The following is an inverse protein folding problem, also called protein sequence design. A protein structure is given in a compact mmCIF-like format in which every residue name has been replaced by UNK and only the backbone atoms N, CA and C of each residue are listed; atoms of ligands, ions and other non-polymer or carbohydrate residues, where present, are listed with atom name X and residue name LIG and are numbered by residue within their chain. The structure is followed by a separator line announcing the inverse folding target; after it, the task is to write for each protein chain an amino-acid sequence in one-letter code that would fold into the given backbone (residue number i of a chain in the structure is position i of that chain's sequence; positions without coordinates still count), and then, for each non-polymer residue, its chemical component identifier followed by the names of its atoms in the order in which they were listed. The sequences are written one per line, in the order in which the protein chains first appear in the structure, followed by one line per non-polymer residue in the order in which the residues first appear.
data_IF_005349754490
#
_entry.id   IF_005349754490
#
_cell.length_a   1.000
_cell.length_b   1.000
_cell.length_c   1.000
_cell.angle_alpha   90.00
_cell.angle_beta   90.00
_cell.angle_gamma   90.00
#
_symmetry.space_group_name_H-M   'P 1'
#
loop_
_entity.id
_entity.type
_entity.pdbx_description
1 polymer ?
#
# COMPACT_ATOMS: atom_id res chain seq x y z
N UNK A 1 10.51 -5.51 -30.63
CA UNK A 1 11.37 -6.20 -29.88
C UNK A 1 11.75 -5.25 -28.65
N UNK A 2 11.70 -5.55 -27.60
CA UNK A 2 12.71 -4.42 -26.46
C UNK A 2 14.28 -4.28 -27.01
N UNK A 3 14.50 -5.08 -27.53
CA UNK A 3 16.07 -5.36 -27.67
C UNK A 3 15.87 -4.89 -29.22
N UNK A 4 15.21 -4.80 -29.94
CA UNK A 4 14.87 -3.90 -31.31
C UNK A 4 15.54 -2.70 -31.38
N UNK A 5 14.49 -1.79 -30.04
CA UNK A 5 14.05 -0.80 -29.71
C UNK A 5 15.38 -0.15 -28.98
N UNK A 6 16.12 -0.63 -28.23
CA UNK A 6 17.24 -0.43 -27.83
C UNK A 6 18.49 -0.07 -29.09
N UNK A 7 18.52 -1.38 -29.99
CA UNK A 7 19.70 -1.18 -30.97
C UNK A 7 19.58 0.13 -32.20
N UNK A 8 17.88 0.45 -32.07
CA UNK A 8 17.77 1.56 -32.86
C UNK A 8 18.14 3.25 -31.95
N UNK A 9 18.25 3.11 -30.70
CA UNK A 9 18.60 4.60 -29.69
C UNK A 9 19.91 4.14 -29.46
N UNK A 10 20.90 3.49 -29.90
CA UNK A 10 22.50 3.46 -29.81
C UNK A 10 22.70 3.23 -28.56
N UNK A 11 21.98 2.69 -28.29
CA UNK A 11 22.46 2.07 -26.54
C UNK A 11 22.86 0.74 -26.60
N UNK A 12 23.73 0.70 -27.18
CA UNK A 12 24.83 -0.92 -26.85
C UNK A 12 25.61 -1.36 -25.61
N UNK A 13 25.74 -1.12 -25.00
CA UNK A 13 25.99 -0.83 -23.47
C UNK A 13 25.01 -1.09 -22.46
N UNK A 14 24.28 -1.94 -21.88
CA UNK A 14 24.10 -1.83 -20.22
C UNK A 14 24.91 -2.72 -19.64
N UNK A 15 25.18 -1.98 -18.56
CA UNK A 15 25.47 -2.77 -17.63
C UNK A 15 24.84 -4.19 -16.93
N UNK A 16 25.29 -5.35 -16.15
CA UNK A 16 25.35 -6.51 -16.25
C UNK A 16 23.41 -7.09 -15.26
N UNK A 17 23.07 -7.41 -16.40
CA UNK A 17 21.46 -7.40 -16.35
C UNK A 17 21.08 -8.18 -15.20
N UNK A 18 20.91 -8.13 -13.95
CA UNK A 18 20.60 -8.65 -12.86
C UNK A 18 19.27 -9.07 -12.77
N UNK A 19 18.91 -10.72 -12.59
CA UNK A 19 17.56 -11.41 -12.79
C UNK A 19 17.80 -11.47 -11.00
N UNK A 20 16.99 -10.60 -10.64
CA UNK A 20 16.75 -10.42 -9.36
C UNK A 20 15.27 -11.21 -8.78
N UNK A 21 15.09 -12.73 -8.58
CA UNK A 21 13.78 -12.69 -7.46
C UNK A 21 13.54 -11.95 -6.48
N UNK A 22 12.58 -11.15 -6.27
CA UNK A 22 11.65 -10.68 -5.32
C UNK A 22 10.65 -11.29 -5.07
N UNK A 23 10.06 -11.94 -4.04
CA UNK A 23 8.84 -12.47 -3.74
C UNK A 23 7.82 -11.13 -3.03
N UNK A 24 6.88 -10.83 -3.45
CA UNK A 24 5.55 -9.81 -2.58
C UNK A 24 5.54 -10.20 -1.38
N UNK A 25 5.75 -9.70 -0.47
CA UNK A 25 5.33 -9.72 0.95
C UNK A 25 4.61 -9.28 2.20
N UNK A 26 4.41 -9.14 3.14
CA UNK A 26 4.29 -8.05 4.26
C UNK A 26 4.27 -9.05 5.27
N UNK A 27 5.38 -8.50 6.11
CA UNK A 27 5.44 -8.82 7.74
C UNK A 27 4.76 -9.20 8.38
N UNK A 28 3.61 -9.66 9.14
CA UNK A 28 2.51 -9.75 10.34
C UNK A 28 3.46 -8.71 11.13
N UNK A 29 4.31 -8.56 11.89
CA UNK A 29 4.83 -7.74 13.10
C UNK A 29 5.71 -7.18 12.74
N UNK A 30 5.70 -6.13 12.27
CA UNK A 30 6.79 -5.06 11.38
C UNK A 30 7.49 -3.91 13.08
N UNK A 31 6.48 -3.62 13.99
CA UNK A 31 7.51 -3.33 15.27
C UNK A 31 6.85 -3.97 16.23
N UNK A 32 7.83 -4.22 17.21
CA UNK A 32 7.60 -4.96 18.30
C UNK A 32 7.63 -4.25 19.63
N UNK A 33 7.60 -3.43 19.80
CA UNK A 33 7.87 -2.50 20.99
C UNK A 33 9.46 -2.03 21.09
N UNK A 34 10.02 -2.66 20.54
CA UNK A 34 11.93 -2.59 21.12
C UNK A 34 12.21 -2.35 19.15
N UNK A 35 11.92 -3.31 18.32
CA UNK A 35 12.39 -3.20 17.17
C UNK A 35 11.63 -2.74 16.22
N UNK A 36 12.09 -2.00 15.14
CA UNK A 36 11.38 -1.91 13.92
C UNK A 36 11.88 -2.68 12.99
N UNK A 37 11.20 -2.85 11.86
CA UNK A 37 11.17 -3.15 10.46
C UNK A 37 11.04 -2.05 9.07
N UNK A 38 11.75 -1.82 8.91
CA UNK A 38 11.73 -0.46 7.76
C UNK A 38 11.88 -1.13 6.11
N UNK A 39 11.19 -0.43 5.23
CA UNK A 39 11.22 -0.67 3.48
C UNK A 39 11.14 -2.11 3.62
N UNK A 40 11.94 -2.97 2.58
CA UNK A 40 12.35 -4.10 2.29
C UNK A 40 12.23 -5.15 3.48
N UNK A 41 12.76 -4.83 4.57
CA UNK A 41 12.76 -5.58 5.75
C UNK A 41 11.53 -5.60 6.31
N UNK A 42 10.52 -4.72 6.12
CA UNK A 42 9.00 -4.98 6.92
C UNK A 42 8.23 -5.50 5.30
N UNK A 43 7.83 -5.27 4.41
CA UNK A 43 7.22 -5.34 3.59
C UNK A 43 8.07 -5.40 1.99
N UNK A 44 7.73 -5.52 0.89
CA UNK A 44 8.03 -5.96 -0.48
C UNK A 44 7.40 -6.09 -1.44
N UNK A 45 6.69 -5.19 -2.12
CA UNK A 45 6.00 -5.06 -3.22
C UNK A 45 6.65 -4.80 -5.04
N UNK A 46 6.01 -5.42 -5.53
CA UNK A 46 7.04 -4.60 -6.93
C UNK A 46 6.30 -3.30 -7.24
N UNK A 47 7.10 -2.22 -8.34
CA UNK A 47 7.12 -0.69 -8.25
C UNK A 47 6.48 -0.61 -8.77
N UNK A 48 5.06 -1.07 -9.45
CA UNK A 48 4.16 -0.58 -10.33
C UNK A 48 3.66 0.90 -10.25
N UNK A 49 3.37 1.26 -8.46
CA UNK A 49 3.15 2.73 -7.76
C UNK A 49 4.11 3.25 -7.37
N UNK A 50 5.40 2.95 -7.04
CA UNK A 50 6.60 3.87 -6.68
C UNK A 50 6.19 3.87 -5.12
N UNK A 51 5.76 2.73 -4.78
CA UNK A 51 5.03 2.77 -2.92
C UNK A 51 6.30 2.33 -1.92
N UNK A 52 7.56 1.80 -2.31
CA UNK A 52 8.51 1.69 -1.40
C UNK A 52 8.47 2.62 -0.54
N UNK A 53 9.48 3.44 -1.13
CA UNK A 53 9.63 5.08 -0.58
C UNK A 53 9.19 5.68 0.52
N UNK A 54 7.52 5.59 0.24
CA UNK A 54 6.18 6.40 0.96
C UNK A 54 6.13 5.34 2.12
N UNK A 55 6.25 4.41 1.23
CA UNK A 55 5.94 3.08 2.99
C UNK A 55 7.14 3.31 3.85
N UNK A 56 8.30 3.31 3.39
CA UNK A 56 9.47 3.10 4.70
C UNK A 56 9.44 4.46 5.22
N UNK A 57 8.98 5.58 4.88
CA UNK A 57 8.79 6.75 5.21
C UNK A 57 7.39 6.84 6.62
N UNK A 58 6.57 6.24 6.34
CA UNK A 58 5.05 5.54 6.97
C UNK A 58 5.81 5.03 7.88
N UNK A 59 6.28 4.10 7.65
CA UNK A 59 6.53 2.95 8.92
C UNK A 59 7.96 4.14 9.86
N UNK A 60 8.44 4.74 9.55
CA UNK A 60 9.84 5.29 10.20
C UNK A 60 8.84 6.65 11.23
N UNK A 61 8.40 7.40 10.16
CA UNK A 61 7.00 8.35 11.10
C UNK A 61 5.90 7.45 12.29
N UNK A 62 6.09 6.71 11.87
CA UNK A 62 4.74 5.91 12.97
C UNK A 62 5.64 4.98 14.35
N UNK A 63 6.72 4.61 13.65
CA UNK A 63 7.84 4.27 14.96
C UNK A 63 8.61 5.81 15.88
N UNK A 64 8.76 6.55 15.00
CA UNK A 64 9.24 7.83 15.92
C UNK A 64 8.30 8.31 16.58
N UNK A 65 6.79 8.90 15.66
CA UNK A 65 5.92 9.05 16.77
C UNK A 65 5.34 8.63 18.52
N UNK A 66 5.75 6.79 18.33
CA UNK A 66 5.56 6.32 19.29
C UNK A 66 6.21 6.64 20.13
N UNK A 67 8.17 6.25 19.72
CA UNK A 67 9.22 6.38 20.30
C UNK A 67 9.18 7.98 20.95
N UNK A 68 8.84 8.76 20.80
CA UNK A 68 8.96 10.51 21.18
C UNK A 68 7.73 10.57 21.98
N UNK A 69 6.62 10.10 21.48
CA UNK A 69 5.62 10.98 22.21
C UNK A 69 4.74 9.81 23.17
N UNK A 70 5.11 8.73 23.51
CA UNK A 70 4.29 7.61 24.66
C UNK A 70 5.53 7.12 25.46
N UNK A 71 5.03 6.62 26.44
CA UNK A 71 5.47 6.52 27.78
C UNK A 71 6.63 4.52 27.52
N UNK A 72 7.36 4.39 28.06
CA UNK A 72 7.89 3.18 27.46
C UNK A 72 7.23 1.78 27.40
N UNK A 73 6.62 1.71 28.98
CA UNK A 73 5.62 1.30 29.27
C UNK A 73 4.01 0.44 28.53
N UNK A 74 3.71 1.79 27.45
CA UNK A 74 2.90 1.82 26.97
C UNK A 74 3.10 1.35 24.80
N UNK A 75 4.24 0.90 24.99
CA UNK A 75 4.97 0.92 23.20
C UNK A 75 4.81 -0.49 23.34
N UNK A 76 4.95 -1.72 24.62
CA UNK A 76 4.52 -2.83 23.64
C UNK A 76 3.04 -3.04 23.72
N UNK A 77 1.93 -2.74 24.46
CA UNK A 77 0.57 -2.49 23.91
C UNK A 77 0.02 -1.71 22.85
N UNK A 78 0.75 -0.96 22.29
CA UNK A 78 0.61 -0.37 21.17
C UNK A 78 0.79 -1.03 20.13
N UNK A 79 2.28 -1.62 19.97
CA UNK A 79 2.59 -2.76 18.88
C UNK A 79 1.40 -3.43 18.09
N UNK A 80 0.33 -3.85 19.01
CA UNK A 80 -0.65 -4.51 18.09
C UNK A 80 -1.14 -3.66 16.92
N UNK A 81 -1.63 -2.47 17.69
CA UNK A 81 -2.43 -1.67 17.26
C UNK A 81 -1.49 -1.11 15.89
N UNK A 82 -0.56 -0.52 16.03
CA UNK A 82 0.72 0.04 15.02
C UNK A 82 0.81 -1.30 13.79
N UNK A 83 1.01 -2.29 14.19
CA UNK A 83 1.47 -2.94 12.84
C UNK A 83 -0.08 -3.60 12.27
N UNK A 84 -1.38 -3.44 12.72
CA UNK A 84 -2.65 -3.52 12.17
C UNK A 84 -2.40 -2.74 11.34
N UNK A 85 -1.98 -1.47 12.01
CA UNK A 85 -2.49 -0.01 10.74
C UNK A 85 -1.16 -0.24 9.60
N UNK A 86 0.14 -0.54 9.79
CA UNK A 86 1.15 -1.19 8.76
C UNK A 86 0.70 -1.73 8.00
N UNK A 87 0.70 -2.79 8.35
CA UNK A 87 -0.04 -3.97 7.31
C UNK A 87 -0.88 -4.02 6.60
N UNK A 88 -2.02 -3.01 7.22
CA UNK A 88 -3.46 -2.68 6.70
C UNK A 88 -2.56 -1.70 5.25
N UNK A 89 -2.38 -0.81 5.54
CA UNK A 89 -1.71 -0.06 4.35
C UNK A 89 -0.82 -0.44 3.82
N UNK A 90 0.06 -1.87 3.70
CA UNK A 90 1.05 -2.33 2.67
C UNK A 90 -0.20 -3.44 2.21
N UNK A 91 -1.26 -3.83 2.54
CA UNK A 91 -2.38 -4.73 2.11
C UNK A 91 -2.91 -3.98 0.91
N UNK A 92 -3.21 -2.76 1.00
CA UNK A 92 -4.12 -1.57 0.85
C UNK A 92 -3.07 -1.28 -0.57
N UNK A 93 -1.50 -1.20 -0.71
CA UNK A 93 -0.58 -0.77 -1.94
C UNK A 93 -1.16 -2.20 -2.70
N UNK A 94 -1.37 -3.03 -2.11
CA UNK A 94 -1.12 -4.21 -2.95
C UNK A 94 -2.99 -4.41 -3.66
N UNK A 95 -3.42 -4.11 -3.09
CA UNK A 95 -4.71 -4.47 -3.63
C UNK A 95 -4.97 -3.36 -4.95
N UNK A 96 -4.52 -2.18 -4.49
CA UNK A 96 -4.51 -1.03 -5.74
C UNK A 96 -3.27 -1.78 -6.97
N UNK A 97 -2.59 -2.47 -6.90
CA UNK A 97 -1.20 -2.79 -7.81
C UNK A 97 -2.16 -4.01 -8.20
N UNK A 98 -2.52 -4.96 -7.80
CA UNK A 98 -3.70 -6.04 -8.26
C UNK A 98 -4.71 -5.59 -9.12
N UNK A 99 -5.07 -3.95 -8.77
CA UNK A 99 -6.67 -3.25 -9.07
C UNK A 99 -5.91 -3.20 -11.20
N UNK A 100 -4.48 -2.54 -11.11
CA UNK A 100 -4.05 -2.43 -12.73
C UNK A 100 -3.83 -3.79 -13.37
N UNK A 101 -3.74 -5.20 -12.38
CA UNK A 101 -3.83 -6.40 -13.45
C UNK A 101 -5.11 -6.65 -13.45
N UNK A 102 -6.30 -6.31 -12.89
CA UNK A 102 -7.23 -7.10 -13.02
C UNK A 102 -8.09 -6.04 -14.07
N UNK A 103 -8.28 -4.51 -14.45
CA UNK A 103 -8.52 -4.02 -14.98
C UNK A 103 -8.09 -3.31 -15.96
N UNK A 104 -6.90 -2.96 -16.12
CA UNK A 104 -5.96 -2.04 -16.83
C UNK A 104 -5.59 -2.85 -18.29
N UNK A 105 -5.53 -4.13 -18.60
CA UNK A 105 -5.26 -4.79 -19.78
C UNK A 105 -6.61 -4.85 -20.74
N UNK A 106 -5.79 -4.35 -22.20
CA UNK A 106 -6.64 -4.78 -23.14
C UNK A 106 -6.23 -5.82 -23.84
N UNK A 107 -5.42 -6.82 -23.15
CA UNK A 107 -5.09 -7.70 -23.83
C UNK A 107 -5.60 -8.92 -23.22
N UNK A 108 -6.18 -10.26 -23.63
CA UNK A 108 -6.70 -11.82 -23.37
C UNK A 108 -5.47 -12.88 -23.22
N UNK A 109 -4.76 -12.21 -22.08
CA UNK A 109 -3.88 -13.27 -22.53
C UNK A 109 -4.28 -14.13 -21.06
N UNK A 110 -3.35 -15.44 -20.85
CA UNK A 110 -3.30 -16.42 -19.60
C UNK A 110 -3.67 -15.38 -18.26
N UNK A 111 -2.65 -14.79 -18.60
CA UNK A 111 -2.00 -14.00 -16.95
C UNK A 111 -3.35 -12.89 -17.14
N UNK A 112 -3.66 -11.77 -18.14
CA UNK A 112 -4.95 -10.90 -17.15
C UNK A 112 -6.11 -11.89 -17.44
N UNK A 113 -6.43 -12.83 -17.64
CA UNK A 113 -7.56 -13.60 -17.73
C UNK A 113 -7.64 -13.99 -16.00
N UNK A 114 -6.60 -14.41 -15.64
CA UNK A 114 -6.11 -15.31 -14.38
C UNK A 114 -6.23 -14.26 -13.48
N UNK A 115 -5.76 -12.81 -13.48
CA UNK A 115 -5.72 -11.60 -12.90
C UNK A 115 -6.94 -11.64 -12.37
N UNK A 116 -7.93 -10.74 -13.51
CA UNK A 116 -9.07 -10.54 -13.62
C UNK A 116 -10.02 -11.52 -12.95
N UNK A 117 -10.46 -12.95 -13.26
CA UNK A 117 -11.33 -13.55 -13.08
C UNK A 117 -11.15 -14.43 -11.39
N UNK A 118 -9.66 -14.49 -11.23
CA UNK A 118 -9.38 -15.51 -10.10
C UNK A 118 -8.64 -14.76 -8.83
N UNK A 119 -7.29 -13.87 -9.31
CA UNK A 119 -6.97 -13.41 -7.81
C UNK A 119 -7.51 -12.06 -7.47
N UNK A 120 -8.37 -11.30 -8.39
CA UNK A 120 -9.19 -10.76 -7.93
C UNK A 120 -10.60 -10.34 -6.88
N UNK A 121 -11.34 -11.30 -7.55
CA UNK A 121 -12.28 -11.46 -6.69
C UNK A 121 -12.09 -12.52 -5.37
N UNK A 122 -10.86 -13.48 -5.41
CA UNK A 122 -10.53 -13.84 -3.95
C UNK A 122 -9.72 -13.15 -3.11
N UNK A 123 -8.83 -12.13 -3.48
CA UNK A 123 -7.50 -10.90 -2.75
C UNK A 123 -9.06 -9.91 -2.42
N UNK A 124 -9.86 -9.19 -3.12
CA UNK A 124 -10.87 -8.48 -2.93
C UNK A 124 -11.76 -8.84 -1.19
N UNK A 125 -11.49 -10.38 -1.38
CA UNK A 125 -12.87 -10.78 -0.34
C UNK A 125 -12.05 -11.66 0.82
N UNK A 126 -10.89 -12.00 0.81
CA UNK A 126 -10.21 -12.59 1.25
C UNK A 126 -9.21 -12.06 2.48
N UNK A 127 -10.29 -11.92 3.57
CA UNK A 127 -9.71 -11.24 4.95
C UNK A 127 -8.72 -11.97 6.18
N UNK A 128 -7.37 -11.90 6.65
CA UNK A 128 -7.30 -12.48 7.35
C UNK A 128 -5.28 -12.21 7.84
N UNK A 129 -4.91 -11.71 8.83
CA UNK A 129 -4.16 -12.49 9.54
C UNK A 129 -5.19 -12.82 10.69
N UNK A 130 -6.60 -12.66 11.53
CA UNK A 130 -6.89 -13.31 11.76
C UNK A 130 -8.15 -12.97 13.14
N UNK A 131 -8.08 -11.79 13.27
CA UNK A 131 -9.47 -11.20 14.28
C UNK A 131 -9.90 -9.75 14.40
N UNK A 132 -9.63 -9.01 13.10
CA UNK A 132 -9.57 -7.62 13.33
C UNK A 132 -10.58 -7.24 12.06
N UNK A 133 -11.44 -6.71 12.51
CA UNK A 133 -12.58 -6.21 11.24
C UNK A 133 -11.86 -4.87 10.30
N UNK A 134 -11.60 -5.53 9.23
CA UNK A 134 -10.15 -4.94 8.76
C UNK A 134 -11.35 -4.76 7.20
N UNK A 135 -12.07 -3.50 7.19
CA UNK A 135 -12.80 -3.02 6.32
C UNK A 135 -11.84 -2.03 5.05
N UNK A 136 -10.65 -2.49 5.13
CA UNK A 136 -10.04 -1.77 4.19
C UNK A 136 -10.38 -2.00 2.52
N UNK A 137 -11.44 -3.43 2.49
CA UNK A 137 -11.83 -3.20 1.53
C UNK A 137 -12.58 -3.34 1.08
N UNK A 138 -13.58 -2.47 1.93
CA UNK A 138 -15.06 -1.43 2.07
C UNK A 138 -14.54 -0.40 0.82
N UNK A 139 -13.39 0.00 1.49
CA UNK A 139 -13.10 1.44 0.90
C UNK A 139 -12.53 1.44 -0.34
N UNK A 140 -11.94 0.42 -0.54
CA UNK A 140 -12.13 -0.33 -2.17
C UNK A 140 -13.06 -0.20 -2.33
N UNK A 141 -14.10 -0.84 -2.99
CA UNK A 141 -15.77 -0.91 -2.96
C UNK A 141 -16.34 0.39 -2.98
N UNK A 142 -16.10 1.67 -2.09
CA UNK A 142 -16.90 2.73 -2.15
C UNK A 142 -16.34 3.60 -3.10
N UNK A 143 -14.91 3.59 -3.30
CA UNK A 143 -13.88 4.07 -4.36
C UNK A 143 -13.90 3.80 -5.34
N UNK A 144 -14.82 2.29 -5.97
CA UNK A 144 -15.15 1.84 -7.37
C UNK A 144 -16.40 2.52 -7.35
N UNK A 145 -17.45 2.37 -6.25
CA UNK A 145 -18.83 2.73 -6.79
C UNK A 145 -18.94 4.47 -6.86
N UNK A 146 -17.67 4.68 -6.49
CA UNK A 146 -17.90 6.53 -6.36
C UNK A 146 -17.19 7.08 -7.64
N UNK A 147 -16.28 6.22 -8.07
CA UNK A 147 -15.80 6.38 -9.34
C UNK A 147 -16.59 5.97 -10.42
N UNK A 148 -17.51 5.10 -10.07
CA UNK A 148 -18.91 4.54 -11.26
C UNK A 148 -19.72 5.91 -11.67
N UNK A 149 -19.96 6.77 -10.46
CA UNK A 149 -20.72 7.56 -10.49
C UNK A 149 -20.97 8.63 -11.62
N UNK A 150 -22.28 8.38 -12.35
CA UNK A 150 -21.64 9.71 -13.81
C UNK A 150 -21.47 11.12 -13.26
N UNK A 151 -22.44 11.65 -11.79
CA UNK A 151 -21.26 12.92 -11.18
C UNK A 151 -21.07 12.41 -10.14
N UNK A 152 -19.93 13.25 -9.67
CA UNK A 152 -19.36 13.26 -7.87
C UNK A 152 -19.77 14.45 -8.08
N UNK A 153 -20.93 15.03 -6.49
CA UNK A 153 -21.00 16.24 -6.56
C UNK A 153 -20.41 16.90 -5.91
N UNK A 154 -20.00 18.12 -6.27
CA UNK A 154 -19.29 19.02 -5.60
C UNK A 154 -19.55 19.35 -3.77
N UNK A 155 -20.80 19.62 -3.29
CA UNK A 155 -20.78 19.52 -1.99
C UNK A 155 -20.61 18.21 -1.35
N UNK A 156 -20.85 17.29 -2.31
CA UNK A 156 -20.68 15.65 -1.41
C UNK A 156 -19.10 15.73 -1.47
N UNK A 157 -18.00 15.71 -2.29
CA UNK A 157 -16.74 15.72 -2.59
C UNK A 157 -16.20 16.65 -1.43
N UNK A 158 -16.73 17.86 -1.30
CA UNK A 158 -16.35 18.94 -0.20
C UNK A 158 -16.86 18.52 0.97
N UNK A 159 -17.84 17.62 1.61
CA UNK A 159 -18.71 16.94 2.43
C UNK A 159 -17.44 15.61 3.30
N UNK A 160 -17.10 15.08 1.79
CA UNK A 160 -15.76 13.95 2.00
C UNK A 160 -14.59 14.50 2.18
N UNK A 161 -13.88 15.98 1.63
CA UNK A 161 -12.63 16.16 2.14
C UNK A 161 -12.55 17.32 2.90
N UNK A 162 -14.05 17.41 3.62
CA UNK A 162 -14.26 18.11 4.48
C UNK A 162 -13.47 17.80 6.17
N UNK A 163 -13.03 16.35 6.05
CA UNK A 163 -12.13 15.75 7.29
C UNK A 163 -11.04 16.04 6.60
N UNK A 164 -9.96 17.22 6.83
CA UNK A 164 -9.00 17.51 6.47
C UNK A 164 -7.62 16.14 6.25
N UNK A 165 -7.60 15.98 4.27
CA UNK A 165 -6.50 15.82 4.14
C UNK A 165 -4.82 15.38 5.29
N UNK A 166 -5.66 14.09 6.06
CA UNK A 166 -4.55 13.53 6.58
C UNK A 166 -3.08 13.34 6.00
N UNK A 167 -2.59 13.81 5.74
CA UNK A 167 -1.20 14.15 4.93
C UNK A 167 -0.92 13.74 6.17
N UNK A 168 0.70 13.04 5.94
CA UNK A 168 1.46 12.82 7.29
C UNK A 168 1.81 13.82 8.03
N UNK A 169 1.89 14.98 7.04
CA UNK A 169 2.47 16.55 7.49
C UNK A 169 1.07 17.15 8.59
N UNK A 170 -0.05 16.34 8.84
CA UNK A 170 -0.45 16.61 10.08
C UNK A 170 -0.40 16.10 11.27
N UNK A 171 -0.07 14.84 11.01
CA UNK A 171 0.44 14.23 12.53
C UNK A 171 1.48 14.26 12.70
N UNK A 172 2.53 14.74 11.92
CA UNK A 172 4.09 15.10 11.91
C UNK A 172 3.94 16.49 12.55
N UNK A 173 3.31 17.46 13.07
CA UNK A 173 2.67 18.90 13.23
C UNK A 173 2.48 18.94 14.44
N UNK A 174 2.22 17.52 15.34
CA UNK A 174 1.12 17.92 16.43
C UNK A 174 0.45 18.52 16.91
N UNK A 175 -0.58 18.56 15.85
CA UNK A 175 -2.01 19.30 15.80
C UNK A 175 -3.36 18.79 16.15
N UNK A 176 -3.19 17.47 16.29
CA UNK A 176 -4.30 16.58 17.48
C UNK A 176 -4.92 17.11 18.58
N UNK A 177 -5.98 18.17 18.74
CA UNK A 177 -6.22 19.00 19.90
C UNK A 177 -6.13 18.32 21.06
N UNK A 178 -5.76 18.32 22.17
CA UNK A 178 -6.02 18.09 23.78
C UNK A 178 -6.72 16.61 24.21
#
# INVERSE_FOLDING_TARGET
DFDEFLETEGGAEFEQRAVIPFPNFVHRQIYDGAIARIGNAAAFMEPLEATAIVAAQLQIGMVLNMRLNRSIEHLERDATTVNRFLVKRMLSYGLFVGWHYSCGSRHETDFWRHARERAWPTHRRAAGPEKTGCDALHGFDEMIKLLNQPVIDKADWNRMCAVPLTSYAQMSQGLGCT
#
